data_IF_356842534509
#
_entry.id   IF_356842534509
#
_cell.length_a   1.000
_cell.length_b   1.000
_cell.length_c   1.000
_cell.angle_alpha   90.00
_cell.angle_beta   90.00
_cell.angle_gamma   90.00
#
_symmetry.space_group_name_H-M   'P 1'
#
loop_
_entity.id
_entity.type
_entity.pdbx_description
1 polymer ?
#
# COMPACT_ATOMS: atom_id res chain seq x y z
N UNK A 1 -8.60 2.46 27.26
CA UNK A 1 -7.43 2.23 27.50
C UNK A 1 -6.77 2.28 26.24
N UNK A 2 -6.02 3.29 25.79
CA UNK A 2 -5.04 3.83 24.91
C UNK A 2 -4.59 2.11 24.05
N UNK A 3 -4.90 1.78 23.15
CA UNK A 3 -4.29 0.30 22.73
C UNK A 3 -2.75 0.37 22.29
N UNK A 4 -1.80 -0.24 22.90
CA UNK A 4 -0.62 -0.27 22.69
C UNK A 4 0.16 -1.44 21.78
N UNK A 5 0.88 -0.97 20.82
CA UNK A 5 0.92 -2.13 19.58
C UNK A 5 2.13 -3.55 20.53
N UNK A 6 2.14 -4.52 19.99
CA UNK A 6 2.99 -5.58 20.66
C UNK A 6 4.21 -5.56 19.74
N UNK A 7 5.18 -5.55 19.99
CA UNK A 7 6.81 -5.27 20.12
C UNK A 7 7.04 -6.58 19.30
N UNK A 8 8.01 -6.49 17.91
CA UNK A 8 8.70 -7.74 17.32
C UNK A 8 9.46 -8.32 18.28
N UNK A 9 8.98 -9.56 18.06
CA UNK A 9 10.09 -10.54 18.58
C UNK A 9 11.48 -11.04 18.25
N UNK A 10 11.57 -10.45 16.58
CA UNK A 10 12.88 -10.54 16.17
C UNK A 10 13.10 -9.53 15.13
N UNK A 11 14.74 -9.50 14.68
CA UNK A 11 14.87 -8.30 14.04
C UNK A 11 14.71 -7.92 12.59
N UNK A 12 13.78 -9.33 12.20
CA UNK A 12 13.09 -9.03 10.67
C UNK A 12 12.33 -8.52 10.55
N UNK A 13 11.38 -8.44 12.18
CA UNK A 13 10.16 -7.47 12.63
C UNK A 13 9.89 -6.05 13.10
N UNK A 14 11.83 -6.23 13.99
CA UNK A 14 11.82 -4.67 13.97
C UNK A 14 11.80 -3.79 12.23
N UNK A 15 12.78 -4.43 11.77
CA UNK A 15 13.08 -3.75 10.57
C UNK A 15 11.86 -3.21 9.75
N UNK A 16 11.16 -4.20 9.76
CA UNK A 16 9.86 -4.37 8.43
C UNK A 16 9.23 -3.56 9.48
N UNK A 17 9.09 -3.26 10.75
CA UNK A 17 8.38 -2.03 11.06
C UNK A 17 8.86 -0.81 11.14
N UNK A 18 9.80 -0.52 11.01
CA UNK A 18 10.91 0.66 10.51
C UNK A 18 10.45 0.77 9.64
N UNK A 19 10.49 -0.19 8.29
CA UNK A 19 9.97 0.23 6.77
C UNK A 19 8.45 0.56 6.35
N UNK A 20 8.23 -0.02 7.16
CA UNK A 20 6.84 0.38 7.24
C UNK A 20 6.29 1.78 7.78
N UNK A 21 6.85 2.23 9.14
CA UNK A 21 6.75 3.58 9.38
C UNK A 21 7.22 4.83 8.52
N UNK A 22 8.48 4.67 7.84
CA UNK A 22 9.07 5.04 6.79
C UNK A 22 8.24 5.37 5.52
N UNK A 23 7.41 4.70 5.27
CA UNK A 23 6.57 4.75 4.03
C UNK A 23 5.70 5.30 4.78
N UNK A 24 4.69 5.20 6.14
CA UNK A 24 3.79 6.07 6.54
C UNK A 24 3.62 7.21 6.66
N UNK A 25 5.20 7.62 6.90
CA UNK A 25 5.60 8.75 7.20
C UNK A 25 5.75 9.57 5.95
N UNK A 26 6.14 9.11 4.80
CA UNK A 26 5.45 9.81 3.50
C UNK A 26 4.56 9.53 3.23
N UNK A 27 3.51 9.01 3.52
CA UNK A 27 2.14 8.92 2.94
C UNK A 27 1.10 9.92 4.01
N UNK A 28 1.73 10.06 5.00
CA UNK A 28 1.02 10.99 6.40
C UNK A 28 1.45 12.41 6.13
N UNK A 29 2.74 12.73 5.44
CA UNK A 29 3.22 13.59 5.47
C UNK A 29 4.09 14.56 6.83
N UNK A 30 4.14 13.44 8.04
CA UNK A 30 4.55 13.57 8.79
C UNK A 30 5.89 13.11 9.75
N UNK A 31 6.72 13.60 8.93
CA UNK A 31 8.30 13.15 9.39
C UNK A 31 8.42 12.36 10.90
N UNK A 32 8.09 13.43 11.91
CA UNK A 32 8.34 13.02 13.21
C UNK A 32 7.63 12.07 13.27
N UNK A 33 6.31 11.46 12.70
CA UNK A 33 5.47 10.63 13.23
C UNK A 33 6.15 9.21 13.99
N UNK A 34 5.96 8.41 14.88
CA UNK A 34 6.43 7.47 15.81
C UNK A 34 5.01 6.25 15.59
N UNK A 35 5.48 5.06 15.60
CA UNK A 35 4.98 3.89 15.14
C UNK A 35 3.98 3.81 16.30
N UNK A 36 3.89 4.36 17.48
CA UNK A 36 2.65 4.67 18.49
C UNK A 36 1.46 5.69 18.72
N UNK A 37 2.16 6.35 18.08
CA UNK A 37 1.44 7.94 17.59
C UNK A 37 0.26 7.13 16.39
N UNK A 38 0.92 6.39 15.57
CA UNK A 38 0.64 5.86 14.16
C UNK A 38 -0.72 4.67 14.37
N UNK A 39 0.06 3.96 15.38
CA UNK A 39 -0.93 2.86 15.91
C UNK A 39 -2.44 3.22 16.69
N UNK A 40 -1.76 4.41 17.24
CA UNK A 40 -3.19 4.84 18.41
C UNK A 40 -4.25 5.66 17.40
N UNK A 41 -3.80 6.07 16.33
CA UNK A 41 -4.26 7.19 15.53
C UNK A 41 -5.10 6.33 14.20
N UNK A 42 -4.91 4.85 13.55
CA UNK A 42 -5.20 4.33 12.74
C UNK A 42 -5.83 2.86 12.79
N UNK A 43 -5.48 2.04 14.25
CA UNK A 43 -5.42 0.64 14.48
C UNK A 43 -7.01 0.12 14.33
N UNK A 44 -7.86 1.04 15.05
CA UNK A 44 -9.27 0.85 15.56
C UNK A 44 -10.36 1.53 14.21
N UNK A 45 -9.77 2.40 13.27
CA UNK A 45 -10.42 3.47 12.17
C UNK A 45 -10.34 2.37 11.37
N UNK A 46 -11.29 1.77 10.94
CA UNK A 46 -11.07 0.28 9.65
C UNK A 46 -10.81 1.04 8.33
N UNK A 47 -11.61 1.76 8.38
CA UNK A 47 -11.23 2.58 6.30
C UNK A 47 -10.51 3.36 6.66
N UNK A 48 -10.12 4.49 7.57
CA UNK A 48 -8.44 5.43 7.45
C UNK A 48 -7.20 4.23 7.56
N UNK A 49 -7.15 3.15 8.28
CA UNK A 49 -6.55 1.90 8.41
C UNK A 49 -5.99 1.31 6.81
N UNK A 50 -7.27 0.82 6.29
CA UNK A 50 -7.08 -0.29 4.95
C UNK A 50 -6.82 1.34 4.34
N UNK A 51 -6.91 2.58 3.95
CA UNK A 51 -6.64 3.36 3.03
C UNK A 51 -5.24 3.59 3.64
N UNK A 52 -4.47 3.48 4.23
CA UNK A 52 -3.31 3.76 4.54
C UNK A 52 -2.35 2.63 4.27
N UNK A 53 -3.08 1.42 4.57
CA UNK A 53 -2.17 -0.05 3.89
C UNK A 53 -2.03 0.25 2.47
N UNK A 54 -3.17 0.67 1.70
CA UNK A 54 -3.44 0.81 0.21
C UNK A 54 -2.17 1.83 -0.09
N UNK A 55 -2.28 2.80 0.48
CA UNK A 55 -1.24 3.89 -0.18
C UNK A 55 -0.22 3.44 0.28
N UNK A 56 0.52 2.98 1.47
CA UNK A 56 2.11 2.60 1.81
C UNK A 56 2.01 1.49 0.85
N UNK A 57 1.29 0.55 0.68
CA UNK A 57 1.83 -0.27 -0.22
C UNK A 57 2.26 -0.47 -2.06
N UNK A 58 1.40 0.88 -2.23
CA UNK A 58 1.42 1.63 -3.25
C UNK A 58 3.20 2.57 -3.57
N UNK A 59 3.24 3.27 -2.42
CA UNK A 59 4.51 4.01 -2.12
C UNK A 59 5.80 3.21 -1.94
N UNK A 60 5.64 2.50 -1.11
CA UNK A 60 6.72 0.94 -1.02
C UNK A 60 7.18 0.56 -2.71
N UNK A 61 5.92 0.18 -3.11
CA UNK A 61 6.34 -0.45 -4.26
C UNK A 61 6.66 0.66 -5.63
N UNK A 62 6.05 1.70 -5.63
CA UNK A 62 6.81 2.99 -5.89
C UNK A 62 8.21 3.34 -6.14
N UNK A 63 9.06 3.38 -4.61
CA UNK A 63 10.55 2.91 -3.46
C UNK A 63 10.56 1.78 -4.75
N UNK A 64 10.55 1.04 -5.15
CA UNK A 64 11.28 -0.14 -5.51
C UNK A 64 11.32 -1.49 -4.97
N UNK A 65 10.57 -1.38 -3.81
CA UNK A 65 10.30 -2.76 -2.89
C UNK A 65 10.14 -3.63 -4.23
N UNK A 66 9.86 -4.99 -3.59
CA UNK A 66 9.38 -5.80 -4.25
C UNK A 66 7.74 -6.24 -3.83
N UNK A 67 7.38 -6.91 -4.65
CA UNK A 67 5.82 -7.59 -3.69
C UNK A 67 5.78 -8.12 -2.34
N UNK A 68 7.06 -8.90 -2.40
CA UNK A 68 7.09 -9.39 -1.07
C UNK A 68 7.49 -8.93 -0.24
N UNK A 69 8.19 -8.30 -0.24
CA UNK A 69 9.04 -7.40 0.98
C UNK A 69 7.43 -6.48 1.13
N UNK A 70 7.29 -5.75 0.23
CA UNK A 70 5.58 -5.38 0.44
C UNK A 70 5.16 -5.80 1.40
N UNK A 71 4.79 -7.09 1.08
CA UNK A 71 3.88 -8.06 2.05
C UNK A 71 4.51 -7.89 3.15
N UNK A 72 5.48 -8.37 3.97
CA UNK A 72 6.20 -8.08 4.69
C UNK A 72 6.24 -7.19 5.38
N UNK A 73 6.43 -6.15 4.93
CA UNK A 73 6.14 -4.77 5.79
C UNK A 73 4.69 -4.32 6.23
N UNK A 74 3.74 -4.74 5.17
CA UNK A 74 2.65 -4.90 5.83
C UNK A 74 1.91 -5.68 6.81
N UNK A 75 2.46 -6.65 6.90
CA UNK A 75 2.75 -7.38 7.74
C UNK A 75 3.04 -6.58 9.72
N UNK A 76 3.52 -5.30 9.42
CA UNK A 76 3.80 -4.42 10.60
C UNK A 76 2.62 -3.45 10.49
N UNK A 77 1.57 -3.41 10.24
CA UNK A 77 1.00 -2.51 9.64
C UNK A 77 0.15 -2.13 11.29
N UNK A 78 -0.36 -1.13 11.46
CA UNK A 78 -1.20 -0.80 12.56
C UNK A 78 -2.40 -2.05 12.61
N UNK A 79 -3.26 -1.90 11.41
CA UNK A 79 -4.27 -2.36 11.40
C UNK A 79 -4.31 -3.94 11.56
N UNK A 80 -3.34 -4.41 11.03
CA UNK A 80 -3.07 -6.22 11.20
C UNK A 80 -2.33 -6.39 12.56
N UNK A 81 -1.36 -5.32 12.87
CA UNK A 81 -1.32 -5.64 14.40
C UNK A 81 -2.47 -5.84 15.64
N UNK A 82 -3.39 -4.78 15.35
CA UNK A 82 -4.39 -4.62 16.16
C UNK A 82 -5.32 -5.70 16.02
N UNK A 83 -5.59 -6.47 15.08
CA UNK A 83 -6.62 -7.03 14.44
C UNK A 83 -6.11 -9.07 14.85
N UNK A 84 -4.91 -8.84 14.84
CA UNK A 84 -4.29 -9.86 15.45
C UNK A 84 -4.07 -9.94 16.83
N UNK A 85 -3.52 -9.03 17.15
CA UNK A 85 -2.72 -9.13 18.96
C UNK A 85 -4.11 -8.07 19.96
N UNK A 86 -4.71 -7.33 19.17
CA UNK A 86 -5.80 -6.52 20.12
C UNK A 86 -7.18 -7.60 19.88
N UNK A 87 -7.75 -8.00 18.61
CA UNK A 87 -8.86 -8.48 18.33
C UNK A 87 -8.96 -10.21 18.14
N UNK A 88 -7.62 -10.90 18.68
CA UNK A 88 -7.58 -12.15 18.47
C UNK A 88 -7.88 -12.80 16.84
N UNK A 89 -8.08 -12.12 15.69
CA UNK A 89 -8.17 -12.28 14.66
C UNK A 89 -7.19 -13.15 14.07
N UNK A 90 -7.35 -14.61 13.70
CA UNK A 90 -6.28 -15.66 13.36
C UNK A 90 -5.55 -14.71 11.88
N UNK A 91 -4.43 -15.52 12.15
CA UNK A 91 -3.27 -14.48 11.27
C UNK A 91 -3.43 -14.84 9.89
N UNK A 92 -3.78 -16.23 9.41
CA UNK A 92 -4.15 -16.58 8.12
C UNK A 92 -5.19 -15.57 7.25
N UNK A 93 -6.30 -15.31 7.70
CA UNK A 93 -7.09 -14.08 7.16
C UNK A 93 -6.45 -12.95 6.92
N UNK A 94 -5.68 -12.31 7.99
CA UNK A 94 -4.98 -11.44 7.70
C UNK A 94 -3.74 -11.42 6.97
N UNK A 95 -3.08 -12.16 6.95
CA UNK A 95 -2.09 -12.43 5.72
C UNK A 95 -2.64 -12.63 4.03
N UNK A 96 -4.07 -13.24 3.80
CA UNK A 96 -4.71 -13.01 2.34
C UNK A 96 -5.07 -11.36 2.14
N UNK A 97 -5.29 -10.67 3.67
CA UNK A 97 -6.09 -9.31 3.42
C UNK A 97 -4.32 -8.76 3.12
N UNK A 98 -3.53 -8.64 3.60
CA UNK A 98 -2.01 -8.44 3.11
C UNK A 98 -1.53 -8.44 1.64
N UNK A 99 -2.04 -9.78 1.06
CA UNK A 99 -1.58 -9.97 0.23
C UNK A 99 -2.70 -9.34 -1.13
N UNK A 100 -3.61 -9.51 -0.83
CA UNK A 100 -4.40 -8.80 -1.54
C UNK A 100 -4.35 -6.47 -1.97
N UNK A 101 -3.99 -6.75 -0.57
CA UNK A 101 -3.73 -5.03 -0.90
C UNK A 101 -2.34 -5.02 -1.29
N UNK A 102 -1.75 -5.96 -1.72
CA UNK A 102 -0.12 -5.41 -2.46
C UNK A 102 -1.10 -6.22 -3.84
N UNK A 103 -1.45 -6.91 -4.11
CA UNK A 103 -1.41 -7.29 -5.77
C UNK A 103 -2.69 -6.13 -5.64
N UNK A 104 -3.88 -5.35 -5.35
CA UNK A 104 -4.55 -4.57 -5.80
C UNK A 104 -3.07 -3.32 -6.22
N UNK A 105 -2.74 -3.03 -5.42
CA UNK A 105 -1.07 -1.89 -5.99
C UNK A 105 -0.76 -1.94 -6.78
N UNK A 106 0.17 -3.59 -7.51
CA UNK A 106 0.72 -3.84 -8.26
C UNK A 106 -0.37 -4.00 -9.54
N UNK A 107 -1.37 -4.33 -9.47
CA UNK A 107 -2.66 -3.85 -10.88
C UNK A 107 -2.69 -2.67 -11.01
N UNK A 108 -2.65 -1.50 -9.90
CA UNK A 108 -2.78 0.04 -10.05
C UNK A 108 -1.61 0.82 -10.88
N UNK A 109 -0.18 -0.05 -10.43
CA UNK A 109 1.01 0.09 -11.03
C UNK A 109 1.13 0.18 -12.44
N UNK A 110 1.14 -0.85 -12.22
CA UNK A 110 0.83 -2.09 -13.88
C UNK A 110 -0.23 -1.40 -15.53
N UNK A 111 -1.11 -0.80 -14.74
CA UNK A 111 -2.10 0.11 -14.99
C UNK A 111 -1.72 1.52 -15.79
N UNK A 112 -1.23 2.04 -14.84
CA UNK A 112 -0.99 3.69 -14.67
C UNK A 112 0.38 3.20 -15.88
N UNK A 113 1.55 2.72 -15.88
CA UNK A 113 2.50 3.05 -16.99
C UNK A 113 2.10 2.42 -18.12
N UNK A 114 0.79 1.32 -18.34
CA UNK A 114 0.44 1.06 -19.66
C UNK A 114 -0.35 2.05 -20.30
N UNK A 115 -1.03 2.49 -19.92
CA UNK A 115 -1.31 4.09 -20.16
C UNK A 115 -0.78 5.20 -19.96
N UNK A 116 0.36 5.28 -19.67
CA UNK A 116 1.34 6.56 -20.17
C UNK A 116 2.30 6.00 -21.36
N UNK A 117 2.36 4.86 -22.07
CA UNK A 117 3.23 3.96 -22.75
C UNK A 117 2.29 4.38 -24.10
N UNK A 118 0.90 4.42 -24.46
CA UNK A 118 0.69 4.92 -25.97
C UNK A 118 0.97 6.22 -25.93
N UNK A 119 1.36 6.09 -27.26
CA UNK A 119 1.67 6.97 -28.35
C UNK A 119 0.63 7.61 -28.84
N UNK A 120 0.42 9.06 -28.56
CA UNK A 120 -0.94 9.61 -29.46
C UNK A 120 -0.04 9.65 -30.49
N UNK A 121 -0.46 8.75 -31.95
CA UNK A 121 -0.10 8.96 -33.05
C UNK A 121 -0.66 7.97 -33.78
N UNK A 122 -2.21 8.44 -34.36
CA UNK A 122 -2.82 8.39 -35.49
C UNK A 122 -3.19 9.27 -35.61
N UNK A 123 -3.33 10.44 -36.37
CA UNK A 123 -5.15 10.61 -36.77
C UNK A 123 -5.38 10.08 -37.73
N UNK A 124 -6.33 10.14 -38.50
CA UNK A 124 -7.25 9.38 -39.75
C UNK A 124 -6.90 10.42 -40.86
N UNK A 125 -6.24 9.58 -41.75
CA UNK A 125 -6.28 10.97 -43.11
C UNK A 125 -7.91 10.12 -43.40
N UNK A 126 -9.01 11.80 -43.36
CA UNK A 126 -9.31 12.03 -44.36
C UNK A 126 -9.05 11.43 -45.83
N UNK A 127 -9.41 10.42 -46.30
CA UNK A 127 -9.64 10.05 -47.52
C UNK A 127 -10.91 11.66 -47.86
N UNK A 128 -9.94 12.66 -48.81
CA UNK A 128 -11.50 13.37 -49.80
C UNK A 128 -11.55 12.86 -50.80
N UNK A 129 -12.75 12.14 -50.88
CA UNK A 129 -13.37 11.93 -52.41
C UNK A 129 -13.36 12.76 -53.06
N UNK A 130 -12.34 12.62 -54.15
CA UNK A 130 -12.88 13.22 -55.31
C UNK A 130 -13.75 12.74 -56.59
N UNK A 131 -15.16 12.58 -56.38
CA UNK A 131 -16.47 12.89 -57.05
C UNK A 131 -16.57 14.28 -57.66
N UNK A 132 -16.19 14.38 -58.96
CA UNK A 132 -16.81 15.63 -59.84
C UNK A 132 -16.75 15.16 -61.14
N UNK A 133 -17.48 14.73 -62.18
CA UNK A 133 -17.30 14.95 -63.13
C UNK A 133 -16.59 15.04 -64.15
#
# INVERSE_FOLDING_TARGET
MAAKPKEPENEAGKQARQQYLEQARRVVGEAKLDYTALYQRFAQNDWAAIKLDDTVALAALKAGYSPKEVVGILHQSPYLQHQVHGNRVPLAPMSQYVRSTVMKAVQRLEKAQATQQKPQGQAPLRQSGMELE
#
